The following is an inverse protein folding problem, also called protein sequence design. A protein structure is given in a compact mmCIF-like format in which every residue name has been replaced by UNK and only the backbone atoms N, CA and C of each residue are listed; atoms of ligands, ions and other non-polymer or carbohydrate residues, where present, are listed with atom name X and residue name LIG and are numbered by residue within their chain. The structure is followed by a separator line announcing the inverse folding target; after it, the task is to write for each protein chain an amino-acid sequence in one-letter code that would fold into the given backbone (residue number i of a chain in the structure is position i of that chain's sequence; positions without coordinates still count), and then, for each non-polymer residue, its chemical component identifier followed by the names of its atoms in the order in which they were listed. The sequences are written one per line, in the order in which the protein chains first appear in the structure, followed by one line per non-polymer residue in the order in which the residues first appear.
data_IF_881644941191
#
_entry.id   IF_881644941191
#
_cell.length_a   1.000
_cell.length_b   1.000
_cell.length_c   1.000
_cell.angle_alpha   90.00
_cell.angle_beta   90.00
_cell.angle_gamma   90.00
#
_symmetry.space_group_name_H-M   'P 1'
#
loop_
_entity.id
_entity.type
_entity.pdbx_description
1 polymer ?
#
# COMPACT_ATOMS: atom_id res chain seq x y z
N UNK A 1 6.41 -0.74 15.51
CA UNK A 1 5.42 -1.54 14.50
C UNK A 1 5.94 -0.84 13.00
N UNK A 2 6.11 -2.21 12.32
CA UNK A 2 6.54 -2.39 10.90
C UNK A 2 6.01 -1.57 9.92
N UNK A 3 4.94 -0.84 9.99
CA UNK A 3 4.33 -0.41 9.04
C UNK A 3 4.53 1.36 9.19
N UNK A 4 5.75 1.95 9.76
CA UNK A 4 5.84 2.79 10.10
C UNK A 4 6.39 3.72 8.54
N UNK A 5 6.36 4.63 8.16
CA UNK A 5 7.05 5.73 7.21
C UNK A 5 8.19 5.78 7.80
N UNK A 6 9.16 5.20 6.48
CA UNK A 6 10.68 5.42 6.63
C UNK A 6 10.99 6.73 7.27
N UNK A 7 12.42 6.91 7.83
CA UNK A 7 12.82 8.25 8.38
C UNK A 7 12.90 9.38 7.56
N UNK A 8 13.65 8.97 6.00
CA UNK A 8 13.95 9.62 5.52
C UNK A 8 13.31 9.93 4.05
N UNK A 9 11.49 9.61 4.44
CA UNK A 9 10.63 10.05 4.02
C UNK A 9 10.58 11.95 3.73
N UNK A 10 10.23 12.31 2.42
CA UNK A 10 9.76 13.67 2.38
C UNK A 10 8.47 13.92 3.34
N UNK A 11 7.93 14.66 3.58
CA UNK A 11 6.83 15.36 3.63
C UNK A 11 5.62 16.12 2.40
N UNK A 12 4.76 15.24 2.23
CA UNK A 12 3.78 15.33 0.88
C UNK A 12 2.82 16.29 1.73
N UNK A 13 2.46 17.93 1.03
CA UNK A 13 1.52 18.25 1.76
C UNK A 13 1.26 18.91 3.15
N UNK A 14 2.67 19.01 3.41
CA UNK A 14 2.93 18.99 5.20
C UNK A 14 2.82 18.25 6.12
N UNK A 15 2.19 16.94 5.23
CA UNK A 15 1.69 15.59 6.41
C UNK A 15 2.58 14.65 6.03
N UNK A 16 2.47 13.48 6.82
CA UNK A 16 3.22 12.32 6.43
C UNK A 16 2.24 11.55 5.24
N UNK A 17 3.20 10.99 4.21
CA UNK A 17 2.83 11.11 3.19
C UNK A 17 1.81 9.43 2.91
N UNK A 18 1.62 8.99 3.98
CA UNK A 18 0.78 8.31 4.10
C UNK A 18 -0.41 8.41 4.78
N UNK A 19 -0.74 9.51 5.43
CA UNK A 19 -1.54 10.33 5.72
C UNK A 19 -2.71 10.59 4.43
N UNK A 20 -2.17 10.24 3.62
CA UNK A 20 -2.96 10.79 1.94
C UNK A 20 -4.09 10.09 2.16
N UNK A 21 -3.92 8.66 2.72
CA UNK A 21 -4.73 7.35 2.63
C UNK A 21 -5.53 7.91 3.73
N UNK A 22 -7.21 7.42 4.01
CA UNK A 22 -7.79 7.63 4.67
C UNK A 22 -7.70 6.48 5.99
N UNK A 23 -7.76 7.04 7.25
CA UNK A 23 -7.29 5.62 8.32
C UNK A 23 -8.20 4.46 7.92
N UNK A 24 -9.47 4.54 7.76
CA UNK A 24 -10.13 3.14 7.48
C UNK A 24 -9.83 1.94 6.39
N UNK A 25 -9.60 2.83 5.25
CA UNK A 25 -8.64 2.09 4.42
C UNK A 25 -7.10 1.59 4.42
N UNK A 26 -6.55 2.54 5.67
CA UNK A 26 -5.24 2.48 5.55
C UNK A 26 -5.12 1.06 6.35
N UNK A 27 -5.85 0.54 7.68
CA UNK A 27 -6.17 -0.09 8.33
C UNK A 27 -6.66 -1.67 7.27
N UNK A 28 -7.31 -1.21 6.44
CA UNK A 28 -8.07 -2.54 5.45
C UNK A 28 -6.87 -3.16 4.54
N UNK A 29 -6.09 -2.02 4.08
CA UNK A 29 -4.69 -2.58 3.35
C UNK A 29 -4.07 -3.46 4.30
N UNK A 30 -3.08 -2.67 5.79
CA UNK A 30 -2.57 -3.51 6.35
C UNK A 30 -3.46 -4.91 6.48
N UNK A 31 -4.55 -5.42 6.72
CA UNK A 31 -4.96 -6.06 6.91
C UNK A 31 -5.18 -7.75 5.66
N UNK A 32 -5.16 -7.06 4.59
CA UNK A 32 -4.82 -7.66 3.92
C UNK A 32 -4.10 -8.85 3.28
N UNK A 33 -4.48 -9.77 2.78
CA UNK A 33 -3.65 -11.05 2.83
C UNK A 33 -1.99 -10.86 1.59
N UNK A 34 -2.27 -9.83 0.71
CA UNK A 34 -1.35 -9.24 -0.23
C UNK A 34 -0.29 -8.43 0.33
N UNK A 35 -1.18 -7.77 1.53
CA UNK A 35 0.11 -6.98 2.30
C UNK A 35 0.85 -7.47 3.17
N UNK A 36 0.43 -8.68 3.61
CA UNK A 36 1.12 -9.60 4.84
C UNK A 36 2.33 -10.47 3.92
N UNK A 37 1.85 -11.14 2.88
CA UNK A 37 2.71 -11.86 2.02
C UNK A 37 3.68 -11.53 1.45
N UNK A 38 2.97 -10.13 0.48
CA UNK A 38 4.24 -9.32 -0.55
C UNK A 38 4.91 -8.00 -0.13
N UNK A 39 4.05 -7.69 0.60
CA UNK A 39 5.00 -5.85 0.79
C UNK A 39 5.25 -5.73 2.01
N UNK A 40 5.56 -7.06 2.66
CA UNK A 40 6.40 -7.12 3.91
C UNK A 40 7.76 -6.56 3.62
N UNK A 41 8.47 -5.68 3.77
CA UNK A 41 10.09 -5.38 3.13
C UNK A 41 10.27 -5.18 2.12
N UNK A 42 8.71 -5.00 1.01
CA UNK A 42 9.62 -4.56 -0.01
C UNK A 42 10.39 -2.63 0.06
N UNK A 43 11.28 -3.21 -1.41
CA UNK A 43 12.06 -1.92 -1.59
C UNK A 43 11.75 -1.22 -3.19
N UNK A 44 12.45 -0.35 -3.09
CA UNK A 44 11.58 0.52 -4.17
C UNK A 44 12.46 -0.14 -5.61
N UNK A 45 13.03 -1.15 -5.78
CA UNK A 45 13.40 -1.98 -6.79
C UNK A 45 12.69 -2.70 -6.97
N UNK A 46 11.95 -3.74 -6.27
CA UNK A 46 11.06 -4.55 -6.37
C UNK A 46 9.70 -4.84 -6.08
N UNK A 47 9.15 -3.05 -6.36
CA UNK A 47 7.89 -2.00 -6.65
C UNK A 47 7.51 -2.79 -7.69
N UNK A 48 8.54 -2.25 -8.75
CA UNK A 48 8.35 -2.27 -10.18
C UNK A 48 8.38 -3.92 -10.79
N UNK A 49 8.78 -5.12 -10.12
CA UNK A 49 8.36 -6.31 -10.69
C UNK A 49 6.75 -6.69 -10.16
N UNK A 50 6.78 -6.34 -8.77
CA UNK A 50 5.29 -6.63 -8.01
C UNK A 50 4.36 -6.04 -8.87
N UNK A 51 4.22 -4.89 -9.20
CA UNK A 51 3.43 -4.11 -10.67
C UNK A 51 3.30 -4.29 -11.44
N UNK A 52 4.15 -5.12 -12.32
CA UNK A 52 3.91 -6.08 -13.38
C UNK A 52 3.22 -7.58 -13.21
N UNK A 53 3.60 -7.90 -12.04
CA UNK A 53 2.72 -9.11 -12.04
C UNK A 53 1.40 -8.98 -11.98
N UNK A 54 0.64 -7.07 -11.51
CA UNK A 54 -0.62 -7.30 -10.83
C UNK A 54 -1.16 -6.72 -12.38
N UNK A 55 -2.16 -7.77 -13.07
CA UNK A 55 -2.85 -7.67 -14.49
C UNK A 55 -3.95 -6.73 -14.07
N UNK A 56 -4.58 -6.31 -12.89
CA UNK A 56 -5.94 -6.29 -12.67
C UNK A 56 -5.93 -4.92 -12.22
N UNK A 57 -6.28 -3.95 -12.78
CA UNK A 57 -6.83 -2.52 -12.14
C UNK A 57 -8.11 -2.37 -12.64
N UNK A 58 -8.81 -3.22 -11.47
CA UNK A 58 -10.48 -2.93 -11.61
C UNK A 58 -10.51 -2.70 -10.16
N UNK A 59 -11.27 -1.14 -10.83
CA UNK A 59 -12.02 -0.44 -9.85
C UNK A 59 -13.44 -1.56 -9.31
N UNK A 60 -13.14 -1.85 -7.54
CA UNK A 60 -14.62 -2.28 -7.04
C UNK A 60 -15.05 -3.25 -7.75
N UNK A 61 -15.04 -4.60 -7.63
CA UNK A 61 -15.27 -5.69 -8.21
C UNK A 61 -16.04 -6.52 -7.06
N UNK A 62 -17.15 -6.02 -6.45
CA UNK A 62 -17.49 -7.10 -5.15
C UNK A 62 -17.02 -6.86 -3.66
N UNK A 63 -17.26 -6.32 -2.72
CA UNK A 63 -16.74 -6.47 -1.16
C UNK A 63 -15.36 -6.44 -0.62
N UNK A 64 -15.27 -5.25 -0.14
CA UNK A 64 -14.75 -4.67 0.79
C UNK A 64 -13.27 -5.15 0.58
N UNK A 65 -12.43 -5.73 -0.30
CA UNK A 65 -11.24 -6.34 -0.36
C UNK A 65 -10.41 -5.00 -0.97
N UNK A 66 -9.36 -4.30 -0.38
CA UNK A 66 -8.49 -3.22 -1.00
C UNK A 66 -8.07 -3.78 -2.09
N UNK A 67 -7.68 -2.78 -2.93
CA UNK A 67 -6.99 -3.45 -4.45
C UNK A 67 -5.82 -3.40 -3.82
N UNK A 68 -4.53 -4.00 -5.31
CA UNK A 68 -3.06 -3.84 -4.06
C UNK A 68 -2.45 -2.72 -4.82
N UNK A 69 -2.80 -2.04 -5.42
CA UNK A 69 -2.94 -1.05 -6.22
C UNK A 69 -2.58 0.29 -5.27
N UNK A 70 -3.07 0.65 -4.03
CA UNK A 70 -3.01 1.80 -3.03
C UNK A 70 -1.78 1.99 -2.32
N UNK A 71 -0.55 1.40 -3.21
CA UNK A 71 0.61 1.70 -2.46
C UNK A 71 1.35 2.85 -3.15
#
# INVERSE_FOLDING_TARGET
MANRTVKNAHHIHGTNPQFLVEKIIRTRIYESKYWKEECFGLTAELVVDRATELSVLCCQCALYLPSPLIL
#
